data_IF_155704639191
#
_entry.id   IF_155704639191
#
_cell.length_a   1.000
_cell.length_b   1.000
_cell.length_c   1.000
_cell.angle_alpha   90.00
_cell.angle_beta   90.00
_cell.angle_gamma   90.00
#
_symmetry.space_group_name_H-M   'P 1'
#
loop_
_entity.id
_entity.type
_entity.pdbx_description
1 polymer ?
#
# COMPACT_ATOMS: atom_id res chain seq x y z
N UNK A 1 -6.67 -7.72 35.12
CA UNK A 1 -7.48 -8.56 34.16
C UNK A 1 -8.66 -7.70 33.41
N UNK A 2 -9.11 -6.53 34.06
CA UNK A 2 -9.94 -5.50 33.74
C UNK A 2 -9.55 -4.21 32.96
N UNK A 3 -8.32 -4.29 32.55
CA UNK A 3 -7.48 -3.35 32.17
C UNK A 3 -6.77 -3.56 30.14
N UNK A 4 -6.73 -5.30 30.88
CA UNK A 4 -6.67 -6.04 29.08
C UNK A 4 -7.57 -5.75 28.18
N UNK A 5 -8.94 -5.83 28.83
CA UNK A 5 -10.40 -6.12 27.60
C UNK A 5 -10.52 -4.23 27.55
N UNK A 6 -10.14 -2.98 27.80
CA UNK A 6 -10.26 -2.27 27.51
C UNK A 6 -9.05 -1.23 26.67
N UNK A 7 -7.86 -2.63 27.03
CA UNK A 7 -6.86 -1.97 25.44
C UNK A 7 -6.85 -2.71 24.45
N UNK A 8 -7.65 -3.66 24.23
CA UNK A 8 -7.81 -4.49 22.96
C UNK A 8 -9.43 -3.60 21.98
N UNK A 9 -10.01 -2.92 22.91
CA UNK A 9 -11.62 -2.66 23.17
C UNK A 9 -11.03 -1.14 21.87
N UNK A 10 -10.16 -0.58 22.37
CA UNK A 10 -9.73 0.48 21.75
C UNK A 10 -9.43 0.42 20.10
N UNK A 11 -8.65 -0.44 19.81
CA UNK A 11 -8.49 -1.00 18.48
C UNK A 11 -10.03 -1.06 17.39
N UNK A 12 -10.39 -1.90 18.18
CA UNK A 12 -11.95 -2.07 17.68
C UNK A 12 -13.00 -0.71 17.94
N UNK A 13 -12.89 0.14 18.54
CA UNK A 13 -13.04 1.40 18.26
C UNK A 13 -12.75 2.58 17.05
N UNK A 14 -11.74 2.35 17.37
CA UNK A 14 -10.40 3.32 16.31
C UNK A 14 -11.54 2.14 14.69
N UNK A 15 -11.25 1.51 14.44
CA UNK A 15 -11.73 0.35 13.56
C UNK A 15 -13.05 1.01 12.94
N UNK A 16 -13.56 0.93 13.85
CA UNK A 16 -15.32 1.37 13.84
C UNK A 16 -15.24 2.76 13.33
N UNK A 17 -14.43 3.83 14.06
CA UNK A 17 -14.72 5.20 13.65
C UNK A 17 -13.65 5.31 12.40
N UNK A 18 -13.31 4.63 11.74
CA UNK A 18 -12.42 4.57 10.29
C UNK A 18 -13.70 4.16 9.45
N UNK A 19 -14.39 3.29 9.58
CA UNK A 19 -15.47 2.49 8.46
C UNK A 19 -16.51 3.59 9.10
N UNK A 20 -16.93 4.58 9.80
CA UNK A 20 -18.04 5.63 10.30
C UNK A 20 -17.19 6.62 8.84
N UNK A 21 -16.40 7.04 9.17
CA UNK A 21 -15.66 7.98 8.32
C UNK A 21 -16.13 7.90 7.34
N UNK A 22 -15.14 6.52 6.75
CA UNK A 22 -15.24 6.35 4.91
C UNK A 22 -16.68 5.62 4.54
N UNK A 23 -17.21 4.41 5.12
CA UNK A 23 -18.30 3.83 4.40
C UNK A 23 -19.65 5.11 4.74
N UNK A 24 -19.97 5.22 6.09
CA UNK A 24 -20.92 6.15 6.46
C UNK A 24 -21.11 7.50 5.70
N UNK A 25 -19.64 7.74 5.36
CA UNK A 25 -20.12 9.30 3.94
C UNK A 25 -20.29 8.51 2.85
N UNK A 26 -20.17 7.47 2.37
CA UNK A 26 -19.77 7.62 1.05
C UNK A 26 -21.10 6.07 0.44
N UNK A 27 -22.17 5.28 1.36
CA UNK A 27 -22.60 4.29 1.18
C UNK A 27 -23.94 4.97 2.34
N UNK A 28 -24.98 4.32 1.96
CA UNK A 28 -26.42 3.79 3.16
C UNK A 28 -26.00 3.11 3.53
N UNK A 29 -26.38 2.90 5.10
CA UNK A 29 -25.90 2.29 6.40
C UNK A 29 -26.70 1.06 5.83
N UNK A 30 -27.60 0.39 5.25
CA UNK A 30 -27.84 -0.54 4.91
C UNK A 30 -26.89 -1.60 4.25
N UNK A 31 -26.29 -1.03 3.49
CA UNK A 31 -25.60 -1.18 2.16
C UNK A 31 -24.48 -2.47 3.38
N UNK A 32 -23.65 -1.80 4.40
CA UNK A 32 -22.45 -2.22 5.42
C UNK A 32 -22.63 -2.18 6.54
N UNK A 33 -23.78 -1.80 7.54
CA UNK A 33 -24.07 -1.63 9.02
C UNK A 33 -24.38 -3.39 9.36
N UNK A 34 -25.12 -3.99 8.53
CA UNK A 34 -25.28 -5.35 8.73
C UNK A 34 -24.68 -6.63 8.48
N UNK A 35 -23.26 -5.72 7.78
CA UNK A 35 -22.00 -7.02 7.51
C UNK A 35 -21.24 -7.16 8.83
N UNK A 36 -20.66 -8.16 8.77
CA UNK A 36 -19.46 -8.54 9.67
C UNK A 36 -18.73 -7.89 9.77
N UNK A 37 -17.93 -7.63 11.24
CA UNK A 37 -16.98 -6.58 11.18
C UNK A 37 -15.99 -6.49 10.38
N UNK A 38 -14.97 -7.47 10.57
CA UNK A 38 -14.03 -7.94 9.22
C UNK A 38 -14.86 -7.58 7.55
N UNK A 39 -15.89 -8.10 7.32
CA UNK A 39 -16.06 -7.53 5.97
C UNK A 39 -16.57 -5.87 6.09
N UNK A 40 -16.93 -5.18 7.05
CA UNK A 40 -17.18 -3.56 6.98
C UNK A 40 -15.19 -3.22 6.77
N UNK A 41 -14.61 -3.45 7.54
CA UNK A 41 -13.56 -3.17 7.14
C UNK A 41 -12.83 -3.53 5.97
N UNK A 42 -12.76 -4.27 5.56
CA UNK A 42 -12.48 -5.18 3.90
C UNK A 42 -13.54 -3.77 3.04
N UNK A 43 -14.47 -3.71 3.62
CA UNK A 43 -15.15 -3.33 2.34
C UNK A 43 -14.05 -1.27 2.53
N UNK A 44 -14.52 -0.74 3.57
CA UNK A 44 -13.75 0.15 3.96
C UNK A 44 -12.27 0.20 3.29
N UNK A 45 -11.08 -0.68 3.32
CA UNK A 45 -9.93 -1.17 2.97
C UNK A 45 -9.95 -0.73 1.43
N UNK A 46 -11.43 -1.70 0.69
CA UNK A 46 -11.67 -1.89 -0.64
C UNK A 46 -11.48 -0.49 -1.27
N UNK A 47 -12.51 0.32 -0.68
CA UNK A 47 -13.18 1.67 -0.99
C UNK A 47 -11.72 3.00 -0.89
N UNK A 48 -10.97 2.40 -0.04
CA UNK A 48 -9.94 3.37 0.49
C UNK A 48 -8.77 3.19 -1.12
N UNK A 49 -8.65 2.36 -0.69
CA UNK A 49 -7.74 1.81 -1.70
C UNK A 49 -8.22 2.09 -3.59
N UNK A 50 -9.53 2.15 -3.61
CA UNK A 50 -9.92 2.52 -4.80
C UNK A 50 -9.83 4.38 -4.91
N UNK A 51 -10.20 4.94 -3.98
CA UNK A 51 -9.71 6.04 -3.65
C UNK A 51 -8.63 6.76 -3.89
N UNK A 52 -7.43 6.10 -3.20
CA UNK A 52 -6.21 6.06 -3.34
C UNK A 52 -5.25 5.90 -4.73
N UNK A 53 -6.05 4.96 -5.13
CA UNK A 53 -5.66 4.34 -6.53
C UNK A 53 -5.93 5.53 -7.77
N UNK A 54 -7.10 5.99 -7.70
CA UNK A 54 -7.65 6.81 -8.61
C UNK A 54 -7.71 8.22 -8.94
N UNK A 55 -7.60 8.23 -7.62
CA UNK A 55 -7.72 9.54 -7.21
C UNK A 55 -6.10 10.49 -7.62
N UNK A 56 -5.41 10.04 -6.73
CA UNK A 56 -3.93 10.50 -7.16
C UNK A 56 -3.53 9.98 -8.75
N UNK A 57 -4.00 8.98 -9.16
CA UNK A 57 -3.53 8.73 -10.74
C UNK A 57 -4.24 9.45 -11.58
N UNK A 58 -5.87 9.99 -11.70
CA UNK A 58 -6.29 11.17 -12.66
C UNK A 58 -5.74 12.52 -12.13
N UNK A 59 -5.29 12.76 -10.89
CA UNK A 59 -4.64 14.49 -11.02
C UNK A 59 -2.98 14.19 -11.51
N UNK A 60 -2.48 13.34 -11.50
CA UNK A 60 -1.27 13.09 -11.93
C UNK A 60 -1.35 13.01 -13.15
N UNK A 61 -1.76 12.36 -13.86
CA UNK A 61 -2.17 12.16 -15.37
C UNK A 61 -2.51 13.00 -15.92
N UNK A 62 -3.46 14.07 -15.23
CA UNK A 62 -4.32 15.35 -15.84
C UNK A 62 -3.09 16.06 -15.69
N UNK A 63 -2.87 16.69 -14.76
CA UNK A 63 -1.33 17.44 -15.22
C UNK A 63 -0.17 17.50 -15.51
N UNK A 64 0.40 16.15 -15.84
CA UNK A 64 1.43 15.46 -16.30
C UNK A 64 1.16 15.58 -18.22
N UNK A 65 0.13 15.09 -18.44
CA UNK A 65 -0.36 14.56 -20.21
C UNK A 65 -1.15 15.87 -20.60
N UNK A 66 -1.83 16.61 -19.73
CA UNK A 66 -2.64 17.66 -20.11
C UNK A 66 -2.53 18.66 -20.29
N UNK A 67 -2.29 19.29 -18.42
CA UNK A 67 -1.36 20.47 -18.13
C UNK A 67 -0.29 21.15 -18.65
N UNK A 68 0.71 20.19 -17.83
CA UNK A 68 2.15 20.50 -18.36
C UNK A 68 2.61 19.64 -19.36
N UNK A 69 1.68 19.41 -20.22
CA UNK A 69 2.47 18.33 -21.55
C UNK A 69 3.32 18.73 -22.14
N UNK A 70 4.28 17.76 -22.52
CA UNK A 70 5.68 17.69 -22.91
C UNK A 70 6.53 18.55 -22.43
N UNK A 71 6.36 18.93 -21.08
CA UNK A 71 7.28 19.29 -19.88
C UNK A 71 8.64 18.53 -19.22
N UNK A 72 7.46 17.52 -18.75
CA UNK A 72 8.26 16.33 -17.79
C UNK A 72 8.32 15.08 -18.30
N UNK A 73 7.54 14.84 -19.33
CA UNK A 73 7.40 13.54 -20.18
C UNK A 73 7.35 13.95 -21.59
N UNK A 74 8.15 13.43 -22.87
CA UNK A 74 8.01 13.44 -23.94
C UNK A 74 6.75 13.19 -24.25
N UNK A 75 6.03 14.04 -25.60
CA UNK A 75 4.73 12.93 -25.62
C UNK A 75 4.29 11.74 -26.22
N UNK A 76 6.13 11.72 -27.23
CA UNK A 76 6.09 9.80 -27.31
C UNK A 76 6.16 8.96 -26.40
N UNK A 77 6.39 9.42 -25.26
CA UNK A 77 6.88 8.27 -24.12
C UNK A 77 5.08 8.61 -23.37
N UNK A 78 3.84 9.57 -23.88
CA UNK A 78 2.59 9.17 -22.93
C UNK A 78 1.80 7.76 -23.46
N UNK A 79 1.39 7.50 -22.37
CA UNK A 79 0.68 6.09 -22.50
C UNK A 79 -0.67 6.20 -23.45
N UNK A 80 -0.73 5.29 -24.58
CA UNK A 80 -2.43 5.36 -25.42
C UNK A 80 -3.27 4.66 -24.10
N UNK A 81 -4.79 5.29 -24.28
CA UNK A 81 -5.51 4.87 -23.57
C UNK A 81 -5.33 3.07 -23.58
N UNK A 82 -5.50 2.80 -24.21
CA UNK A 82 -5.68 1.20 -24.14
C UNK A 82 -4.57 0.54 -23.56
N UNK A 83 -3.29 1.55 -23.34
CA UNK A 83 -2.48 0.57 -22.89
C UNK A 83 -2.83 1.21 -21.27
N UNK A 84 -3.59 2.45 -21.13
CA UNK A 84 -3.88 2.70 -19.25
C UNK A 84 -4.45 1.72 -18.97
N UNK A 85 -6.09 1.63 -20.16
CA UNK A 85 -6.80 0.62 -19.31
C UNK A 85 -6.72 -0.81 -19.12
N UNK A 86 -5.48 -1.38 -19.84
CA UNK A 86 -5.10 -2.79 -19.41
C UNK A 86 -4.14 -2.78 -18.03
N UNK A 87 -3.61 -1.51 -17.83
CA UNK A 87 -2.96 -1.37 -16.41
C UNK A 87 -3.73 -1.23 -15.74
N UNK A 88 -4.99 -0.14 -15.64
CA UNK A 88 -6.07 0.03 -14.65
C UNK A 88 -6.60 -1.84 -14.41
N UNK A 89 -7.37 -2.50 -15.50
CA UNK A 89 -7.50 -4.15 -15.71
C UNK A 89 -7.08 -4.58 -14.72
N UNK A 90 -5.74 -4.68 -15.03
CA UNK A 90 -4.84 -5.60 -14.08
C UNK A 90 -4.82 -4.93 -12.53
N UNK A 91 -4.17 -3.84 -11.94
CA UNK A 91 -4.41 -3.20 -10.66
C UNK A 91 -6.23 -3.79 -10.13
N UNK A 92 -7.07 -3.23 -10.69
CA UNK A 92 -8.72 -3.57 -10.22
C UNK A 92 -8.73 -5.12 -10.30
N UNK A 93 -8.16 -6.36 -10.67
CA UNK A 93 -8.09 -7.69 -9.94
C UNK A 93 -7.16 -7.94 -8.94
N UNK A 94 -6.23 -7.36 -9.09
CA UNK A 94 -5.36 -7.46 -7.91
C UNK A 94 -6.08 -6.23 -6.33
N UNK A 95 -6.56 -5.53 -6.60
CA UNK A 95 -7.01 -4.67 -5.33
C UNK A 95 -7.36 -5.39 -4.32
N UNK A 96 -8.88 -6.07 -4.63
CA UNK A 96 -9.39 -6.99 -3.57
C UNK A 96 -8.47 -7.52 -2.62
N UNK A 97 -7.04 -8.10 -3.31
CA UNK A 97 -5.83 -9.16 -2.68
C UNK A 97 -5.51 -7.61 -1.82
N UNK A 98 -4.74 -6.56 -2.50
CA UNK A 98 -4.09 -6.13 -1.67
C UNK A 98 -4.69 -5.33 -0.24
N UNK A 99 -6.15 -5.26 -0.66
CA UNK A 99 -6.89 -4.34 0.41
C UNK A 99 -6.98 -5.43 1.72
N UNK A 100 -6.95 -6.61 1.51
CA UNK A 100 -7.67 -8.13 2.11
C UNK A 100 -6.20 -8.11 3.18
N UNK A 101 -4.92 -7.71 2.82
CA UNK A 101 -3.62 -7.92 3.58
C UNK A 101 -4.17 -7.10 5.11
N UNK A 102 -4.62 -5.65 4.91
CA UNK A 102 -4.37 -4.74 6.33
C UNK A 102 -6.06 -5.10 6.82
N UNK A 103 -6.64 -5.78 5.96
CA UNK A 103 -7.82 -6.27 6.72
C UNK A 103 -7.75 -6.95 7.91
N UNK A 104 -6.68 -7.97 7.24
CA UNK A 104 -6.29 -9.51 8.00
C UNK A 104 -5.32 -8.81 8.78
N UNK A 105 -4.49 -7.70 8.51
CA UNK A 105 -3.36 -7.20 9.86
C UNK A 105 -4.42 -6.88 11.35
N UNK A 106 -5.39 -5.66 11.21
CA UNK A 106 -5.92 -5.34 11.76
C UNK A 106 -7.02 -6.13 12.66
N UNK A 107 -7.95 -7.18 12.07
CA UNK A 107 -8.74 -8.02 12.79
C UNK A 107 -7.60 -9.15 13.61
N UNK A 108 -6.58 -9.32 13.26
CA UNK A 108 -5.43 -10.11 14.33
C UNK A 108 -4.80 -8.96 14.95
N UNK A 109 -4.46 -7.87 15.18
CA UNK A 109 -4.37 -6.87 15.91
C UNK A 109 -5.74 -6.67 16.79
N UNK A 110 -6.92 -6.06 16.46
CA UNK A 110 -8.37 -6.26 17.56
C UNK A 110 -8.23 -7.52 18.42
N UNK A 111 -7.47 -8.62 17.88
CA UNK A 111 -7.35 -9.98 18.53
C UNK A 111 -5.71 -10.50 19.91
N UNK A 112 -5.68 -9.22 19.71
CA UNK A 112 -4.79 -9.57 20.23
C UNK A 112 -2.88 -10.09 20.16
N UNK A 113 -2.91 -10.84 18.92
CA UNK A 113 -1.93 -11.55 18.71
C UNK A 113 -0.90 -10.81 17.91
N UNK A 114 -0.84 -9.40 17.84
CA UNK A 114 0.15 -8.63 17.46
C UNK A 114 0.81 -7.63 18.77
N UNK A 115 2.11 -7.59 18.44
CA UNK A 115 2.76 -6.52 19.36
C UNK A 115 1.90 -4.65 19.80
N UNK A 116 0.99 -4.49 18.73
CA UNK A 116 0.20 -3.25 18.75
C UNK A 116 0.10 -2.69 19.76
N UNK A 117 0.12 -1.32 19.96
CA UNK A 117 -0.63 -0.62 21.13
C UNK A 117 -1.72 0.53 20.61
N UNK A 118 -2.84 0.67 20.98
CA UNK A 118 -3.72 1.61 20.30
C UNK A 118 -3.42 3.23 20.35
N UNK A 119 -2.40 3.48 21.47
CA UNK A 119 -2.63 4.64 22.17
C UNK A 119 -0.54 5.14 22.47
N UNK A 120 -0.04 5.76 22.06
CA UNK A 120 1.34 6.76 22.54
C UNK A 120 1.38 6.60 23.75
N UNK A 121 0.56 6.59 24.61
CA UNK A 121 1.17 7.43 26.23
C UNK A 121 1.23 5.97 26.63
N UNK A 122 1.24 4.90 26.35
CA UNK A 122 1.17 3.44 26.85
C UNK A 122 2.76 3.38 27.06
N UNK A 123 3.27 3.90 25.85
CA UNK A 123 5.08 3.74 26.37
C UNK A 123 5.84 5.23 26.12
N UNK A 124 5.04 5.94 25.87
CA UNK A 124 5.83 7.58 26.23
C UNK A 124 6.24 7.75 24.87
N UNK A 125 6.47 9.19 24.65
CA UNK A 125 7.07 9.88 23.04
C UNK A 125 8.17 9.19 22.89
N UNK A 126 9.21 9.09 23.76
CA UNK A 126 10.90 8.71 23.39
C UNK A 126 10.63 7.06 22.53
N UNK A 127 9.44 5.86 23.86
CA UNK A 127 10.13 4.82 23.02
C UNK A 127 8.94 4.64 21.48
N UNK A 128 7.58 5.15 21.70
CA UNK A 128 7.21 5.15 20.26
C UNK A 128 7.83 5.59 19.08
N UNK A 129 9.25 6.96 19.08
CA UNK A 129 10.29 7.26 18.46
C UNK A 129 10.95 6.18 17.83
N UNK A 130 11.64 5.68 18.71
CA UNK A 130 12.53 4.43 18.89
C UNK A 130 11.97 3.03 17.98
N UNK A 131 10.68 2.68 18.82
CA UNK A 131 9.91 1.45 18.07
C UNK A 131 9.63 2.02 16.46
N UNK A 132 8.98 3.38 16.54
CA UNK A 132 8.98 3.86 14.63
C UNK A 132 10.23 3.55 13.99
N UNK A 133 11.30 4.03 14.35
CA UNK A 133 12.42 3.53 13.76
C UNK A 133 13.11 2.11 13.97
N UNK A 134 12.57 1.75 14.52
CA UNK A 134 13.31 -0.10 14.45
C UNK A 134 12.26 -0.81 13.80
N UNK A 135 10.75 -0.34 13.71
CA UNK A 135 10.09 -0.93 12.84
C UNK A 135 10.43 -0.62 11.32
N UNK A 136 10.70 0.67 11.09
CA UNK A 136 11.00 1.15 9.76
C UNK A 136 12.51 0.03 9.42
N UNK A 137 13.23 0.11 9.77
CA UNK A 137 14.36 -0.03 9.29
C UNK A 137 14.72 -2.12 9.40
N UNK A 138 13.57 -2.29 10.10
CA UNK A 138 13.46 -4.10 10.27
C UNK A 138 12.42 -4.33 8.82
N UNK A 139 11.25 -3.30 8.44
CA UNK A 139 10.61 -3.92 7.02
C UNK A 139 11.55 -3.09 6.02
N UNK A 140 12.40 -2.17 6.11
CA UNK A 140 12.90 -1.88 4.95
C UNK A 140 14.09 -3.18 4.57
N UNK A 141 14.57 -3.75 5.89
CA UNK A 141 15.42 -4.95 5.40
C UNK A 141 14.57 -6.20 5.01
N UNK A 142 13.53 -6.27 5.76
CA UNK A 142 12.61 -7.41 4.69
C UNK A 142 12.45 -6.85 3.57
N UNK A 143 11.98 -5.70 3.07
CA UNK A 143 11.22 -5.63 1.84
C UNK A 143 12.54 -5.76 0.70
N UNK A 144 13.98 -5.21 1.26
CA UNK A 144 14.49 -5.73 0.52
C UNK A 144 15.33 -6.87 0.26
N UNK A 145 14.95 -8.01 1.10
CA UNK A 145 15.34 -9.25 1.04
C UNK A 145 14.36 -10.47 0.34
N UNK A 146 12.96 -9.81 0.32
CA UNK A 146 12.00 -10.06 -0.46
C UNK A 146 11.42 -10.32 -1.67
N UNK A 147 12.33 -8.68 -2.01
CA UNK A 147 12.53 -8.69 -3.46
C UNK A 147 13.42 -9.22 -3.67
N UNK A 148 14.68 -9.40 -3.22
CA UNK A 148 15.84 -10.16 -3.91
C UNK A 148 15.35 -11.63 -3.98
N UNK A 149 14.40 -12.17 -3.04
CA UNK A 149 14.09 -13.40 -3.38
C UNK A 149 13.02 -13.64 -4.57
N UNK A 150 12.39 -12.67 -4.54
CA UNK A 150 11.23 -12.89 -6.23
C UNK A 150 12.22 -12.81 -6.87
N UNK A 151 13.30 -12.03 -7.15
CA UNK A 151 14.16 -12.03 -8.31
C UNK A 151 15.04 -13.45 -8.72
N UNK A 152 15.54 -13.96 -7.21
CA UNK A 152 16.91 -15.48 -6.89
C UNK A 152 16.37 -16.47 -7.21
N UNK A 153 14.89 -16.71 -6.67
CA UNK A 153 13.98 -17.95 -6.94
C UNK A 153 12.89 -17.69 -8.09
N UNK A 154 13.52 -18.86 -8.89
CA UNK A 154 13.25 -19.12 -10.48
C UNK A 154 11.86 -19.14 -10.88
N UNK A 155 11.19 -20.38 -9.65
CA UNK A 155 9.54 -20.07 -9.79
C UNK A 155 8.70 -18.98 -9.41
N UNK A 156 9.40 -18.21 -8.42
CA UNK A 156 8.66 -17.23 -7.66
C UNK A 156 9.31 -15.79 -8.60
N UNK A 157 10.28 -15.81 -9.22
CA UNK A 157 10.55 -14.48 -10.70
C UNK A 157 9.53 -15.01 -11.71
N UNK A 158 9.89 -16.20 -12.18
CA UNK A 158 8.75 -17.00 -13.50
C UNK A 158 7.02 -17.03 -13.17
N UNK A 159 6.79 -17.05 -12.34
CA UNK A 159 5.32 -16.68 -11.99
C UNK A 159 4.47 -15.58 -11.40
N UNK A 160 5.38 -14.98 -10.96
CA UNK A 160 4.91 -13.92 -9.94
C UNK A 160 5.58 -12.47 -10.00
N UNK A 161 6.74 -12.71 -10.27
CA UNK A 161 7.17 -11.13 -10.55
C UNK A 161 8.01 -10.84 -11.88
N UNK A 162 8.06 -11.81 -12.94
CA UNK A 162 8.28 -11.19 -14.29
C UNK A 162 7.20 -10.60 -14.90
N UNK A 163 5.72 -10.72 -14.50
CA UNK A 163 4.76 -10.36 -14.55
C UNK A 163 4.29 -8.76 -14.29
N UNK A 164 5.33 -7.93 -13.42
CA UNK A 164 5.80 -6.84 -13.22
C UNK A 164 6.75 -6.42 -13.81
N UNK A 165 7.65 -6.78 -14.60
CA UNK A 165 9.03 -6.28 -15.23
C UNK A 165 8.23 -6.32 -16.87
N UNK A 166 7.44 -7.08 -17.19
CA UNK A 166 6.62 -7.15 -18.54
C UNK A 166 6.35 -5.36 -18.47
N UNK A 167 5.60 -4.59 -17.49
CA UNK A 167 5.02 -3.44 -17.47
C UNK A 167 6.13 -2.29 -17.70
N UNK A 168 7.08 -2.83 -16.50
CA UNK A 168 8.20 -1.68 -16.93
C UNK A 168 9.11 -1.39 -17.69
N UNK A 169 9.65 -2.80 -18.36
CA UNK A 169 10.67 -2.78 -19.69
C UNK A 169 10.09 -2.40 -20.52
N UNK A 170 8.65 -2.95 -21.08
CA UNK A 170 8.65 -3.14 -22.61
C UNK A 170 8.31 -2.09 -22.98
N UNK A 171 8.33 -0.64 -23.21
CA UNK A 171 8.06 0.41 -23.78
C UNK A 171 8.11 1.70 -23.65
N UNK A 172 8.68 2.00 -21.97
CA UNK A 172 8.73 3.17 -20.63
C UNK A 172 7.62 3.89 -20.92
N UNK A 173 6.18 3.61 -21.38
CA UNK A 173 4.94 3.56 -21.35
C UNK A 173 4.18 3.46 -19.95
N UNK A 174 4.67 3.69 -19.10
CA UNK A 174 4.44 3.96 -17.73
C UNK A 174 3.37 4.66 -17.32
N UNK A 175 2.12 4.51 -16.97
CA UNK A 175 1.11 5.55 -16.13
C UNK A 175 1.03 5.40 -14.79
N UNK A 176 0.29 6.17 -13.34
CA UNK A 176 0.53 6.50 -12.39
C UNK A 176 -0.40 4.81 -11.88
N UNK A 177 -1.06 4.34 -12.90
CA UNK A 177 -2.04 3.26 -13.13
C UNK A 177 -0.90 2.16 -13.18
N UNK A 178 0.07 2.07 -13.80
CA UNK A 178 0.99 1.08 -13.25
C UNK A 178 1.36 0.43 -12.34
N UNK A 179 1.51 1.21 -11.25
CA UNK A 179 2.11 1.03 -9.73
C UNK A 179 1.38 -0.32 -9.14
N UNK A 180 0.27 -0.46 -9.23
CA UNK A 180 -0.26 -2.04 -8.73
C UNK A 180 -1.02 -2.70 -9.65
N UNK A 181 -0.17 -2.54 -10.68
CA UNK A 181 -0.76 -3.98 -11.83
C UNK A 181 0.68 -4.47 -12.26
N UNK A 182 0.73 -5.71 -11.12
CA UNK A 182 1.66 -6.40 -10.19
C UNK A 182 0.60 -8.00 -10.20
N UNK A 183 1.00 -9.40 -9.94
CA UNK A 183 0.43 -10.64 -9.88
C UNK A 183 -0.01 -10.36 -8.06
N UNK A 184 -0.94 -11.05 -7.96
CA UNK A 184 -1.79 -10.25 -6.36
C UNK A 184 -0.68 -10.54 -5.58
N UNK A 185 -0.08 -12.15 -5.96
CA UNK A 185 0.81 -12.40 -4.90
C UNK A 185 1.72 -11.46 -4.78
N UNK A 186 2.76 -11.22 -5.98
CA UNK A 186 3.85 -10.58 -5.69
C UNK A 186 3.49 -9.24 -4.92
N UNK A 187 2.53 -8.22 -5.03
CA UNK A 187 2.47 -7.51 -4.20
C UNK A 187 1.80 -7.35 -2.87
N UNK A 188 1.34 -8.44 -2.63
CA UNK A 188 1.12 -8.93 -1.43
C UNK A 188 2.49 -9.36 -0.58
N UNK A 189 3.43 -10.28 -1.34
CA UNK A 189 4.70 -10.77 -0.73
C UNK A 189 5.59 -9.51 -0.68
N UNK A 190 5.45 -8.16 -1.22
CA UNK A 190 6.40 -7.16 -1.25
C UNK A 190 5.99 -6.10 0.10
N UNK A 191 4.08 -6.16 0.48
CA UNK A 191 3.97 -5.68 1.74
C UNK A 191 4.01 -6.49 3.15
N UNK A 192 4.14 -8.27 2.97
CA UNK A 192 4.33 -8.95 3.81
C UNK A 192 5.57 -8.03 4.96
N UNK A 193 6.60 -7.76 4.84
CA UNK A 193 6.98 -7.36 5.65
C UNK A 193 6.74 -6.36 7.03
N UNK A 194 5.81 -5.56 6.43
CA UNK A 194 4.83 -4.56 7.11
C UNK A 194 4.30 -5.12 8.08
N UNK A 195 3.57 -6.32 7.77
CA UNK A 195 3.44 -7.38 8.52
C UNK A 195 3.75 -7.94 9.56
N UNK A 196 4.56 -8.73 9.23
CA UNK A 196 5.86 -9.35 10.12
C UNK A 196 6.08 -8.46 10.75
N UNK A 197 6.85 -7.32 10.91
CA UNK A 197 7.26 -5.95 11.54
C UNK A 197 6.48 -6.26 12.87
N UNK A 198 4.51 -6.42 12.56
CA UNK A 198 3.50 -6.24 13.92
C UNK A 198 3.93 -7.29 15.24
N UNK A 199 4.49 -8.47 14.99
CA UNK A 199 4.84 -9.58 15.45
C UNK A 199 5.84 -8.80 16.17
N UNK A 200 7.03 -8.36 15.58
CA UNK A 200 8.05 -8.31 16.28
C UNK A 200 9.23 -7.41 17.27
N UNK A 201 8.25 -5.81 16.62
CA UNK A 201 8.70 -4.99 17.17
C UNK A 201 7.48 -4.09 17.88
N UNK A 202 6.88 -3.49 19.00
CA UNK A 202 5.68 -3.08 19.33
C UNK A 202 5.48 -1.43 18.62
N UNK A 203 4.73 -1.28 18.45
CA UNK A 203 3.93 -0.59 16.94
C UNK A 203 2.73 -0.17 17.00
N UNK A 204 2.61 1.33 17.15
CA UNK A 204 1.24 2.19 17.05
C UNK A 204 0.21 1.77 16.07
N UNK A 205 -0.57 1.42 16.25
CA UNK A 205 -1.34 0.45 15.05
C UNK A 205 -1.82 1.94 14.16
N UNK A 206 -2.44 3.51 14.60
CA UNK A 206 -2.71 3.91 13.59
C UNK A 206 -1.46 4.38 13.14
N UNK A 207 -0.48 4.40 13.57
CA UNK A 207 0.56 5.01 12.85
C UNK A 207 1.39 3.90 11.53
N UNK A 208 1.00 2.45 11.88
CA UNK A 208 1.04 2.07 10.81
C UNK A 208 0.41 1.88 10.01
N UNK A 209 -0.94 2.09 9.81
CA UNK A 209 -2.09 2.10 8.86
C UNK A 209 -1.38 3.45 8.18
N UNK A 210 -1.29 4.52 8.87
CA UNK A 210 -0.67 5.57 7.83
C UNK A 210 0.22 5.75 7.29
N UNK A 211 1.50 4.70 7.76
CA UNK A 211 2.57 4.56 7.06
C UNK A 211 2.05 3.64 5.58
N UNK A 212 1.03 2.68 6.16
CA UNK A 212 0.85 1.51 4.87
C UNK A 212 -0.07 2.22 3.67
N UNK A 213 -0.78 3.37 4.16
CA UNK A 213 -1.25 4.65 2.91
C UNK A 213 0.03 5.48 2.55
N UNK A 214 0.92 5.81 3.03
CA UNK A 214 2.08 6.41 2.58
C UNK A 214 2.57 5.33 1.42
N UNK A 215 2.82 4.48 1.78
CA UNK A 215 3.88 3.48 1.54
C UNK A 215 2.71 3.67 -0.04
N UNK A 216 1.47 3.35 0.06
CA UNK A 216 0.42 3.32 -1.41
C UNK A 216 0.80 4.37 -2.44
N UNK A 217 0.76 5.58 -1.87
CA UNK A 217 1.15 6.57 -2.83
C UNK A 217 2.52 6.82 -3.23
N UNK A 218 3.43 6.25 -2.26
CA UNK A 218 4.54 5.66 -3.00
C UNK A 218 4.64 5.42 -3.93
N UNK A 219 4.28 3.81 -4.06
CA UNK A 219 4.48 3.16 -5.03
C UNK A 219 3.39 3.32 -6.42
N UNK A 220 2.58 4.59 -6.39
CA UNK A 220 1.81 4.94 -7.52
C UNK A 220 2.92 6.24 -8.14
N UNK A 221 3.58 6.94 -7.44
CA UNK A 221 4.84 7.93 -8.27
C UNK A 221 5.67 6.95 -8.17
N UNK A 222 6.37 5.89 -7.89
CA UNK A 222 7.27 5.48 -8.60
C UNK A 222 7.14 4.82 -9.84
N UNK A 223 6.11 4.63 -10.50
CA UNK A 223 5.70 4.22 -11.28
C UNK A 223 5.16 5.21 -12.21
N UNK A 224 6.05 6.58 -12.23
CA UNK A 224 5.39 7.69 -12.95
C UNK A 224 6.20 8.28 -14.17
N UNK A 225 6.84 7.51 -14.55
CA UNK A 225 8.13 8.03 -15.33
C UNK A 225 9.15 9.09 -14.74
N UNK A 226 9.04 10.06 -14.11
CA UNK A 226 9.37 11.18 -13.94
C UNK A 226 10.54 11.01 -13.11
N UNK A 227 11.75 10.87 -13.44
CA UNK A 227 12.71 10.53 -12.99
C UNK A 227 13.66 12.18 -11.82
N UNK A 228 12.67 12.47 -10.70
CA UNK A 228 13.03 13.33 -10.12
C UNK A 228 14.29 12.89 -9.10
N UNK A 229 15.33 13.25 -9.34
CA UNK A 229 16.18 12.74 -8.82
C UNK A 229 16.51 13.51 -7.23
N UNK A 230 15.62 13.16 -5.92
CA UNK A 230 15.14 14.12 -4.88
C UNK A 230 15.77 12.20 -3.94
N UNK A 231 17.22 12.36 -3.45
CA UNK A 231 17.67 11.94 -2.14
C UNK A 231 16.95 12.23 -1.01
N UNK A 232 16.26 11.53 0.13
CA UNK A 232 16.37 9.85 -0.23
C UNK A 232 14.94 9.49 -0.71
N UNK A 233 14.10 9.98 -1.32
CA UNK A 233 13.04 9.32 -1.87
C UNK A 233 13.29 9.20 -3.05
N UNK A 234 13.15 7.51 -3.11
CA UNK A 234 13.38 6.68 -4.25
C UNK A 234 12.04 7.31 -5.12
N UNK A 235 12.22 7.68 -6.01
CA UNK A 235 11.39 7.79 -7.66
C UNK A 235 11.56 6.67 -8.27
N UNK A 236 11.18 7.31 -9.99
CA UNK A 236 10.95 5.87 -10.76
C UNK A 236 12.56 5.99 -11.18
N UNK A 237 13.34 6.66 -11.13
CA UNK A 237 14.89 6.23 -11.29
C UNK A 237 15.50 5.00 -10.24
N UNK A 238 15.05 4.55 -9.54
CA UNK A 238 15.36 3.87 -8.59
C UNK A 238 14.99 2.25 -9.16
N UNK A 239 13.38 2.31 -9.70
CA UNK A 239 12.88 0.86 -10.10
C UNK A 239 13.14 0.59 -11.73
N UNK A 240 13.96 1.52 -12.43
CA UNK A 240 13.94 1.53 -13.73
C UNK A 240 15.81 0.83 -13.78
N UNK A 241 16.57 0.97 -12.83
CA UNK A 241 17.58 0.86 -12.85
C UNK A 241 18.55 -0.19 -11.85
N UNK A 242 17.18 -1.33 -11.27
CA UNK A 242 17.12 -2.45 -10.90
C UNK A 242 17.70 -3.67 -11.90
N UNK A 243 18.58 -3.24 -13.15
CA UNK A 243 18.60 -3.53 -14.28
C UNK A 243 20.22 -4.22 -14.04
N UNK A 244 21.26 -4.28 -13.54
CA UNK A 244 22.45 -5.20 -13.68
C UNK A 244 22.25 -6.26 -12.18
#
# INVERSE_FOLDING_TARGET
>A
MDDESGYFQLFVEDGNFYNRILLGTLLPEQLWVPLPHFFQTWLRNYIGGLLMYFIPGFFWSFYIYHWKNNVYVPREAIPSSEAMLMQIQVSMKALPWYTLLPTIEEYITEGGWTRCFPRVHYVGWLHYVVYVALYLILVEFGIYWMHKLLHDIKPLYKHLHAPHHIYNNKHNILSPFAGLALHPLDGILQALPYSIALFIVPMHFSTHLVILFMEGIWTASSHDCINAKFWPIMGSAYDNNKEV
#
